data_IF_140606587428
#
_entry.id   IF_140606587428
#
_cell.length_a   1.000
_cell.length_b   1.000
_cell.length_c   1.000
_cell.angle_alpha   90.00
_cell.angle_beta   90.00
_cell.angle_gamma   90.00
#
_symmetry.space_group_name_H-M   'P 1'
#
loop_
_entity.id
_entity.type
_entity.pdbx_description
1 polymer ?
#
# COMPACT_ATOMS: atom_id res chain seq x y z
N UNK A 1 16.73 -14.71 8.01
CA UNK A 1 15.88 -14.58 8.04
C UNK A 1 14.79 -14.37 7.07
N UNK A 2 13.91 -14.17 7.05
CA UNK A 2 13.32 -13.41 6.69
C UNK A 2 12.86 -12.49 6.38
N UNK A 3 13.18 -11.27 6.02
CA UNK A 3 12.55 -10.42 6.19
C UNK A 3 11.36 -10.74 5.16
N UNK A 4 10.65 -9.47 5.57
CA UNK A 4 9.20 -9.68 4.73
C UNK A 4 9.17 -9.36 3.64
N UNK A 5 8.80 -10.04 2.66
CA UNK A 5 8.43 -10.14 1.43
C UNK A 5 7.53 -8.81 1.11
N UNK A 6 6.98 -8.38 1.71
CA UNK A 6 5.88 -7.36 1.42
C UNK A 6 6.37 -6.32 1.21
N UNK A 7 7.13 -5.97 2.35
CA UNK A 7 8.06 -4.84 2.20
C UNK A 7 9.59 -4.46 1.70
N UNK A 8 10.26 -5.55 2.33
CA UNK A 8 12.29 -4.99 1.86
C UNK A 8 11.99 -6.13 1.04
N UNK A 9 11.49 -6.92 -0.08
CA UNK A 9 12.02 -6.97 -1.27
C UNK A 9 12.14 -5.93 -2.21
N UNK A 10 13.11 -5.40 -2.80
CA UNK A 10 12.63 -4.46 -3.67
C UNK A 10 12.89 -4.93 -5.08
N UNK A 11 12.81 -5.75 -5.13
CA UNK A 11 12.57 -6.52 -6.95
C UNK A 11 11.04 -6.99 -7.04
N UNK A 12 10.35 -6.91 -5.97
CA UNK A 12 8.85 -7.74 -6.09
C UNK A 12 8.05 -6.80 -5.31
N UNK A 13 8.77 -5.73 -5.03
CA UNK A 13 7.76 -4.44 -4.20
C UNK A 13 6.83 -3.71 -5.42
N UNK A 14 6.26 -3.37 -5.42
CA UNK A 14 5.43 -1.96 -6.04
C UNK A 14 5.89 -1.01 -5.95
N UNK A 15 6.91 -0.44 -4.55
CA UNK A 15 7.42 0.40 -4.49
C UNK A 15 9.11 0.26 -4.94
N UNK A 16 9.12 1.60 -5.81
CA UNK A 16 10.33 1.55 -6.09
C UNK A 16 11.46 2.11 -5.08
N UNK A 17 12.76 2.15 -5.59
CA UNK A 17 13.97 2.52 -4.63
C UNK A 17 13.46 3.91 -4.49
N UNK A 18 13.43 4.83 -5.31
CA UNK A 18 13.60 5.87 -5.24
C UNK A 18 12.37 6.15 -4.38
N UNK A 19 11.33 6.00 -4.33
CA UNK A 19 9.83 5.89 -3.12
C UNK A 19 10.59 5.55 -2.03
N UNK A 20 11.41 4.37 -2.07
CA UNK A 20 11.58 4.31 -0.68
C UNK A 20 12.58 5.04 -0.19
N UNK A 21 13.60 5.71 -0.78
CA UNK A 21 14.48 6.29 -0.22
C UNK A 21 13.43 8.19 0.14
N UNK A 22 12.78 8.24 -0.80
CA UNK A 22 12.01 9.38 0.00
C UNK A 22 11.41 9.10 0.91
N UNK A 23 11.13 8.46 1.78
CA UNK A 23 9.97 7.87 2.80
C UNK A 23 11.20 8.16 3.91
N UNK A 24 12.81 7.32 3.39
CA UNK A 24 13.61 7.67 4.40
C UNK A 24 14.59 8.60 4.84
N UNK A 25 14.45 9.88 4.02
CA UNK A 25 14.42 11.10 3.98
C UNK A 25 13.53 12.02 5.10
N UNK A 26 12.47 11.42 4.92
CA UNK A 26 11.45 12.54 5.89
C UNK A 26 12.03 12.82 6.85
N UNK A 27 11.21 13.30 8.22
CA UNK A 27 11.96 13.81 9.75
C UNK A 27 10.87 13.12 10.64
N UNK A 28 10.32 11.76 9.90
CA UNK A 28 9.24 11.59 10.71
C UNK A 28 10.43 10.14 11.46
N UNK A 29 9.32 9.33 12.75
CA UNK A 29 10.01 8.71 13.50
C UNK A 29 10.20 7.25 12.69
N UNK A 30 11.31 6.43 13.19
CA UNK A 30 11.34 4.92 12.57
C UNK A 30 9.87 4.17 12.64
N UNK A 31 8.87 4.49 13.37
CA UNK A 31 7.83 3.78 13.21
C UNK A 31 7.03 4.67 12.17
N UNK A 32 6.76 5.84 12.08
CA UNK A 32 5.90 6.42 11.20
C UNK A 32 6.58 6.55 9.73
N UNK A 33 7.43 5.89 9.82
CA UNK A 33 8.30 5.97 8.10
C UNK A 33 7.96 4.24 7.91
N UNK A 34 7.68 3.16 8.63
CA UNK A 34 7.24 1.66 8.42
C UNK A 34 5.92 1.79 8.26
N UNK A 35 5.07 2.97 8.57
CA UNK A 35 3.91 3.12 8.68
C UNK A 35 3.65 3.83 7.69
N UNK A 36 4.31 4.57 7.04
CA UNK A 36 4.10 5.32 5.94
C UNK A 36 4.64 4.26 4.36
N UNK A 37 5.53 3.95 4.48
CA UNK A 37 5.82 2.86 3.57
C UNK A 37 4.97 1.62 3.49
N UNK A 38 4.25 1.45 4.16
CA UNK A 38 3.54 0.29 4.64
C UNK A 38 2.27 0.87 3.81
N UNK A 39 2.03 1.77 4.04
CA UNK A 39 0.29 2.42 3.19
C UNK A 39 0.89 2.86 2.07
N UNK A 40 2.28 3.18 1.61
CA UNK A 40 2.43 3.43 0.02
C UNK A 40 2.11 2.14 -0.42
N UNK A 41 2.94 1.15 0.24
CA UNK A 41 3.14 -0.32 -0.80
C UNK A 41 1.48 -0.75 -0.27
N UNK A 42 0.52 -0.61 0.55
CA UNK A 42 -0.81 -0.81 0.02
C UNK A 42 -1.45 0.01 -1.30
N UNK A 43 -1.24 0.79 -1.12
CA UNK A 43 -1.70 1.59 -2.29
C UNK A 43 -1.09 1.41 -3.67
N UNK A 44 0.11 0.79 -3.90
CA UNK A 44 0.51 0.71 -4.93
C UNK A 44 -0.21 -1.04 -5.04
N UNK A 45 -0.50 -2.00 -4.24
CA UNK A 45 -1.23 -3.13 -4.86
C UNK A 45 -2.52 -2.58 -4.89
N UNK A 46 -3.41 -1.97 -4.52
CA UNK A 46 -4.56 -1.48 -4.89
C UNK A 46 -4.89 -0.68 -6.60
N UNK A 47 -3.85 -0.42 -6.61
CA UNK A 47 -3.53 0.60 -8.21
C UNK A 47 -3.11 -0.66 -9.44
N UNK A 48 -2.58 -1.22 -8.78
CA UNK A 48 -2.19 -2.57 -9.74
C UNK A 48 -3.24 -3.65 -9.90
N UNK A 49 -4.23 -3.91 -8.61
CA UNK A 49 -5.03 -4.69 -8.62
C UNK A 49 -6.77 -3.80 -9.45
N UNK A 50 -6.73 -2.77 -9.59
CA UNK A 50 -7.47 -1.84 -10.36
C UNK A 50 -7.11 -1.25 -11.58
N UNK A 51 -6.17 -1.86 -12.56
CA UNK A 51 -6.03 -0.81 -13.65
C UNK A 51 -6.91 -0.67 -14.45
N UNK A 52 -8.45 -1.39 -14.66
CA UNK A 52 -8.87 -1.25 -15.50
C UNK A 52 -10.46 -0.71 -14.73
N UNK A 53 -9.86 0.07 -13.42
CA UNK A 53 -11.11 1.33 -13.02
C UNK A 53 -11.06 2.53 -12.99
N UNK A 54 -11.61 2.98 -13.95
CA UNK A 54 -11.87 4.34 -14.45
C UNK A 54 -12.09 5.58 -13.11
N UNK A 55 -13.36 4.76 -12.10
CA UNK A 55 -13.07 5.73 -10.80
C UNK A 55 -12.30 5.71 -9.96
N UNK A 56 -10.84 5.43 -10.06
CA UNK A 56 -9.91 5.65 -8.83
C UNK A 56 -10.04 4.66 -7.58
N UNK A 57 -11.26 4.18 -6.97
CA UNK A 57 -11.96 3.24 -6.11
C UNK A 57 -11.07 2.55 -5.51
N UNK A 58 -11.02 2.03 -4.03
CA UNK A 58 -10.21 1.23 -3.57
C UNK A 58 -11.17 -0.61 -3.81
N UNK A 59 -9.99 -1.45 -4.40
CA UNK A 59 -10.65 -2.54 -4.77
C UNK A 59 -11.39 -3.02 -3.56
N UNK A 60 -12.55 -3.67 -3.69
CA UNK A 60 -13.52 -4.63 -2.75
C UNK A 60 -12.46 -5.91 -2.51
N UNK A 61 -12.90 -6.35 -1.53
CA UNK A 61 -12.29 -7.65 -0.73
C UNK A 61 -12.39 -8.98 -1.52
N UNK A 62 -12.71 -9.18 -2.62
CA UNK A 62 -12.80 -10.34 -3.43
C UNK A 62 -11.67 -9.76 -4.21
N UNK A 63 -11.75 -8.81 -4.61
CA UNK A 63 -10.37 -8.31 -5.86
C UNK A 63 -9.29 -8.78 -5.38
N UNK A 64 -9.26 -8.05 -3.75
CA UNK A 64 -7.44 -8.67 -3.07
C UNK A 64 -7.52 -10.40 -3.27
N UNK A 65 -8.71 -11.07 -2.95
CA UNK A 65 -7.88 -12.39 -3.17
C UNK A 65 -7.99 -12.85 -4.55
N UNK A 66 -8.73 -12.42 -5.39
CA UNK A 66 -8.67 -12.49 -6.86
C UNK A 66 -6.59 -12.15 -6.85
N UNK A 67 -6.26 -10.98 -6.59
CA UNK A 67 -4.87 -10.42 -7.12
C UNK A 67 -3.96 -11.67 -6.22
N UNK A 68 -4.51 -12.02 -4.80
CA UNK A 68 -3.58 -13.24 -4.20
C UNK A 68 -3.52 -14.18 -5.01
N UNK A 69 -4.29 -14.83 -5.23
CA UNK A 69 -4.34 -15.89 -5.93
C UNK A 69 -3.56 -16.14 -7.10
N UNK A 70 -3.65 -15.11 -8.25
CA UNK A 70 -2.56 -14.78 -8.95
C UNK A 70 -1.38 -14.31 -9.02
N UNK A 71 -0.98 -14.10 -7.43
CA UNK A 71 0.44 -13.91 -7.09
C UNK A 71 0.57 -15.04 -6.10
N UNK A 72 1.55 -16.38 -6.20
CA UNK A 72 1.71 -17.80 -5.82
C UNK A 72 2.28 -16.96 -4.42
N UNK A 73 3.47 -16.26 -4.55
CA UNK A 73 4.62 -15.78 -3.29
C UNK A 73 3.52 -15.30 -2.24
N UNK A 74 2.27 -14.67 -2.56
CA UNK A 74 1.81 -14.01 -1.25
C UNK A 74 0.14 -15.30 -0.84
N UNK A 75 0.28 -16.40 -1.27
CA UNK A 75 -0.88 -17.33 -0.84
C UNK A 75 -0.09 -18.62 -0.40
N UNK A 76 1.07 -18.10 0.67
CA UNK A 76 2.42 -19.62 0.97
C UNK A 76 1.30 -19.82 2.11
N UNK A 77 0.68 -19.11 2.80
CA UNK A 77 -0.41 -20.15 3.88
C UNK A 77 -1.38 -19.09 4.50
N UNK A 78 -2.44 -19.29 4.95
CA UNK A 78 -3.26 -18.82 5.23
C UNK A 78 -3.35 -17.33 6.12
N UNK A 79 -2.23 -18.00 7.11
CA UNK A 79 -1.93 -16.91 8.13
C UNK A 79 -1.43 -15.61 7.74
N UNK A 80 -0.64 -15.80 6.17
CA UNK A 80 0.10 -15.06 5.47
C UNK A 80 -0.91 -14.03 4.85
N UNK A 81 -1.59 -14.75 3.93
CA UNK A 81 -2.98 -14.40 3.71
C UNK A 81 -3.96 -13.57 4.37
N UNK A 82 -3.97 -13.60 5.71
CA UNK A 82 -5.31 -12.85 6.77
C UNK A 82 -4.36 -11.28 6.94
N UNK A 83 -3.10 -11.64 7.22
CA UNK A 83 -2.46 -10.45 7.67
C UNK A 83 -2.39 -9.16 6.95
N UNK A 84 -1.95 -9.76 5.25
CA UNK A 84 -2.31 -8.65 4.23
C UNK A 84 -3.69 -7.98 4.15
N UNK A 85 -4.60 -8.78 4.24
CA UNK A 85 -5.81 -8.60 4.51
C UNK A 85 -6.37 -7.40 4.84
N UNK A 86 -5.33 -7.63 6.21
CA UNK A 86 -5.70 -6.56 7.57
C UNK A 86 -4.72 -5.46 7.62
N UNK A 87 -3.90 -5.41 6.53
CA UNK A 87 -3.17 -4.38 6.25
C UNK A 87 -4.06 -3.61 5.14
N UNK A 88 -4.55 -4.12 4.44
CA UNK A 88 -5.08 -3.65 3.32
C UNK A 88 -6.40 -2.96 3.66
N UNK A 89 -7.41 -3.50 4.40
CA UNK A 89 -8.08 -3.08 5.37
C UNK A 89 -8.08 -1.91 5.59
N UNK A 90 -6.91 -1.75 6.74
CA UNK A 90 -6.48 -0.35 7.52
C UNK A 90 -6.19 0.57 6.63
N UNK A 91 -4.84 0.20 5.44
CA UNK A 91 -4.94 0.78 4.49
C UNK A 91 -6.00 1.87 3.91
N UNK A 92 -7.22 0.62 3.08
CA UNK A 92 -8.15 1.33 2.61
C UNK A 92 -8.83 2.66 3.24
N UNK A 93 -9.38 2.22 4.63
CA UNK A 93 -9.53 3.02 5.61
C UNK A 93 -8.91 4.83 5.69
N UNK A 94 -7.69 4.43 5.67
CA UNK A 94 -6.42 5.80 5.83
C UNK A 94 -6.43 6.61 4.50
N UNK A 95 -6.53 5.57 3.56
CA UNK A 95 -6.46 5.98 1.86
C UNK A 95 -7.59 7.14 1.73
N UNK A 96 -8.92 6.07 1.60
CA UNK A 96 -10.33 6.98 1.43
C UNK A 96 -10.40 8.73 2.55
N UNK A 97 -10.01 8.35 3.33
CA UNK A 97 -10.02 9.29 4.76
C UNK A 97 -9.21 10.73 4.19
N UNK A 98 -7.96 10.01 3.72
CA UNK A 98 -7.19 11.10 3.07
C UNK A 98 -7.96 11.92 1.66
N UNK A 99 -8.03 10.54 0.93
CA UNK A 99 -8.58 11.16 -0.61
C UNK A 99 -9.95 11.72 0.13
N UNK A 100 -10.55 11.62 0.67
CA UNK A 100 -11.76 12.66 1.05
C UNK A 100 -11.76 14.24 0.92
N UNK A 101 -9.93 13.91 2.09
CA UNK A 101 -9.57 15.23 2.65
C UNK A 101 -9.02 16.62 1.61
N UNK A 102 -8.59 15.64 0.50
CA UNK A 102 -7.82 15.82 -0.75
C UNK A 102 -9.35 15.86 -2.01
N UNK A 103 -10.15 15.54 -1.87
CA UNK A 103 -11.12 15.71 -3.24
C UNK A 103 -10.98 15.68 -4.48
N UNK A 104 -9.73 13.94 -4.05
CA UNK A 104 -9.48 13.02 -5.53
C UNK A 104 -9.87 11.93 -4.93
N UNK A 105 -9.99 10.82 -6.07
CA UNK A 105 -9.92 9.37 -6.09
C UNK A 105 -9.01 8.92 -5.05
N UNK A 106 -9.91 7.55 -4.31
CA UNK A 106 -7.76 6.92 -3.62
C UNK A 106 -6.97 6.67 -4.47
N UNK A 107 -7.27 5.98 -5.71
CA UNK A 107 -5.61 5.40 -6.41
C UNK A 107 -5.71 6.64 -7.29
N UNK A 108 -5.83 8.01 -6.98
CA UNK A 108 -5.29 8.90 -7.76
C UNK A 108 -4.26 9.46 -6.28
N UNK A 109 -4.02 9.34 -5.13
CA UNK A 109 -3.18 9.53 -4.11
C UNK A 109 -1.65 9.50 -4.84
N UNK A 110 -0.78 10.12 -4.64
CA UNK A 110 0.51 10.08 -4.66
C UNK A 110 1.36 9.62 -3.32
N UNK A 111 2.28 9.16 -3.94
CA UNK A 111 3.30 9.15 -2.46
C UNK A 111 3.32 10.77 -1.69
N UNK A 112 3.91 11.42 -2.74
CA UNK A 112 3.75 13.37 -2.07
C UNK A 112 2.87 13.34 -1.19
N UNK A 113 1.45 12.70 -1.75
CA UNK A 113 -0.03 12.88 -0.82
C UNK A 113 0.22 12.50 0.82
N UNK A 114 1.19 10.99 0.80
CA UNK A 114 0.88 10.39 1.77
C UNK A 114 1.88 10.84 2.53
N UNK A 115 3.08 11.37 2.34
CA UNK A 115 3.93 11.95 2.72
C UNK A 115 3.82 13.57 3.63
N UNK A 116 3.33 14.36 2.71
CA UNK A 116 2.57 15.88 3.22
C UNK A 116 1.40 15.41 4.69
N UNK A 117 0.87 14.22 4.56
CA UNK A 117 -0.37 13.90 5.86
C UNK A 117 0.40 12.98 6.73
N UNK A 118 1.87 12.94 6.99
CA UNK A 118 2.11 12.44 7.69
C UNK A 118 3.07 13.63 8.80
N UNK A 119 3.52 14.72 7.84
CA UNK A 119 4.31 15.49 8.01
C UNK A 119 3.75 16.94 8.74
N UNK A 120 2.07 16.52 8.41
CA UNK A 120 1.40 18.07 8.96
C UNK A 120 1.98 18.42 10.68
#
# INVERSE_FOLDING_TARGET
MMESTFVDNSENSPLSKEDINLIGLTNLSANEKHHLRMLAHCLQCFKSMSKDNPKGLIPVKEEWLEWCLKNPIMMKDDEFVQVIFEQFSGAAIQLERLSNDLKVAPLDLTLRNLIDAYEV
#
